data_IF_339874867647
#
_entry.id   IF_339874867647
#
_cell.length_a   1.000
_cell.length_b   1.000
_cell.length_c   1.000
_cell.angle_alpha   90.00
_cell.angle_beta   90.00
_cell.angle_gamma   90.00
#
_symmetry.space_group_name_H-M   'P 1'
#
loop_
_entity.id
_entity.type
_entity.pdbx_description
1 polymer ?
#
# COMPACT_ATOMS: atom_id res chain seq x y z
N UNK A 1 -10.27 -0.23 2.73
CA UNK A 1 -10.07 -1.45 3.80
C UNK A 1 -9.32 -2.18 2.91
N UNK A 2 -8.19 -2.56 3.92
CA UNK A 2 -6.91 -3.83 2.73
C UNK A 2 -8.16 -5.06 2.79
N UNK A 3 -6.96 -6.05 2.35
CA UNK A 3 -7.67 -7.31 2.12
C UNK A 3 -7.23 -7.94 3.51
N UNK A 4 -8.25 -8.47 3.72
CA UNK A 4 -8.34 -9.49 5.21
C UNK A 4 -7.33 -10.57 5.75
N UNK A 5 -6.84 -10.61 6.55
CA UNK A 5 -5.80 -11.23 7.46
C UNK A 5 -6.25 -12.57 7.85
N UNK A 6 -5.95 -13.68 7.49
CA UNK A 6 -6.41 -14.94 7.97
C UNK A 6 -5.91 -15.86 9.12
N UNK A 7 -6.45 -16.33 10.16
CA UNK A 7 -6.04 -17.63 10.78
C UNK A 7 -5.16 -16.42 11.52
N UNK A 8 -4.87 -15.89 12.56
CA UNK A 8 -4.13 -14.91 13.14
C UNK A 8 -3.10 -13.65 12.21
N UNK A 9 -3.37 -14.03 11.24
CA UNK A 9 -2.65 -12.87 10.02
C UNK A 9 -3.39 -11.56 10.41
N UNK A 10 -2.48 -10.81 9.64
CA UNK A 10 -2.92 -9.45 9.99
C UNK A 10 -3.23 -8.88 8.23
N UNK A 11 -3.77 -7.67 8.39
CA UNK A 11 -4.71 -7.30 7.38
C UNK A 11 -3.89 -6.58 6.54
N UNK A 12 -4.23 -6.45 5.36
CA UNK A 12 -2.94 -5.41 4.17
C UNK A 12 -3.46 -4.06 4.46
N UNK A 13 -2.68 -3.53 4.26
CA UNK A 13 -2.45 -2.12 4.15
C UNK A 13 -3.62 -1.74 2.89
N UNK A 14 -4.31 -0.90 3.30
CA UNK A 14 -5.12 -0.18 1.72
C UNK A 14 -4.42 0.57 1.12
N UNK A 15 -4.92 0.72 -0.19
CA UNK A 15 -4.55 1.31 -0.98
C UNK A 15 -4.10 3.38 -1.07
N UNK A 16 -3.76 3.83 -1.20
CA UNK A 16 -3.66 5.19 -0.93
C UNK A 16 -2.92 5.77 -2.34
N UNK A 17 -4.02 6.94 -2.58
CA UNK A 17 -3.96 7.63 -3.67
C UNK A 17 -3.37 9.05 -3.32
N UNK A 18 -2.65 9.89 -4.18
CA UNK A 18 -1.87 10.94 -3.99
C UNK A 18 -2.15 12.25 -5.31
N UNK A 19 -2.69 13.31 -5.49
CA UNK A 19 -2.56 13.78 -6.31
C UNK A 19 -1.74 15.08 -5.99
N UNK A 20 -0.33 14.72 -6.13
CA UNK A 20 0.45 15.65 -6.50
C UNK A 20 0.39 16.85 -7.31
N UNK A 21 0.19 17.80 -7.15
CA UNK A 21 0.34 19.06 -8.43
C UNK A 21 1.65 19.60 -8.07
N UNK A 22 1.72 20.50 -9.99
CA UNK A 22 3.08 20.70 -10.05
C UNK A 22 3.79 21.68 -9.48
N UNK A 23 2.74 22.41 -8.98
CA UNK A 23 3.24 23.38 -7.36
C UNK A 23 3.55 22.81 -6.34
N UNK A 24 3.46 21.80 -6.28
CA UNK A 24 4.24 20.59 -4.83
C UNK A 24 2.93 20.48 -3.66
N UNK A 25 1.74 21.19 -3.81
CA UNK A 25 0.58 20.74 -3.36
C UNK A 25 0.18 19.33 -3.48
N UNK A 26 -0.48 18.71 -2.23
CA UNK A 26 -1.23 17.34 -2.30
C UNK A 26 -2.69 17.46 -1.50
N UNK A 27 -3.08 16.32 -2.14
CA UNK A 27 -4.68 15.75 -1.86
C UNK A 27 -4.43 14.49 -2.18
N UNK A 28 -5.11 14.01 -1.43
CA UNK A 28 -5.17 12.36 -1.14
C UNK A 28 -6.42 12.17 -1.70
N UNK A 29 -6.80 11.11 -2.41
CA UNK A 29 -7.97 10.77 -3.47
C UNK A 29 -8.74 9.69 -2.71
N UNK A 30 -9.97 9.22 -3.00
CA UNK A 30 -10.64 8.46 -2.77
C UNK A 30 -10.36 7.23 -3.55
N UNK A 31 -10.17 5.86 -2.97
CA UNK A 31 -10.26 4.89 -4.12
C UNK A 31 -10.53 4.67 -5.46
N UNK A 32 -12.21 5.59 -5.74
CA UNK A 32 -12.41 5.16 -7.07
C UNK A 32 -13.48 6.03 -7.50
N UNK A 33 -12.58 7.67 -6.81
CA UNK A 33 -12.76 9.02 -7.20
C UNK A 33 -12.78 9.36 -9.15
N UNK A 34 -13.82 9.83 -9.68
CA UNK A 34 -13.38 9.73 -11.03
C UNK A 34 -13.65 11.83 -11.25
N UNK A 35 -13.18 11.79 -12.49
CA UNK A 35 -13.97 13.39 -12.85
C UNK A 35 -12.41 14.01 -12.38
N UNK A 36 -11.26 13.51 -11.52
CA UNK A 36 -10.03 14.65 -11.21
C UNK A 36 -9.45 15.36 -12.18
N UNK A 37 -9.26 16.71 -11.99
CA UNK A 37 -8.43 17.06 -12.93
C UNK A 37 -7.34 17.20 -12.75
N UNK A 38 -6.72 16.45 -13.90
CA UNK A 38 -4.75 16.30 -13.85
C UNK A 38 -4.68 18.00 -15.30
N UNK A 39 -3.29 18.18 -14.51
CA UNK A 39 -2.71 19.30 -15.34
C UNK A 39 -1.44 19.10 -15.63
N UNK A 40 -0.80 19.33 -16.71
CA UNK A 40 0.72 19.32 -16.74
C UNK A 40 1.52 19.55 -15.72
N UNK A 41 2.56 18.59 -15.26
CA UNK A 41 3.21 18.68 -14.14
C UNK A 41 2.77 17.90 -12.88
N UNK A 42 1.08 17.84 -13.01
CA UNK A 42 0.93 17.09 -11.95
C UNK A 42 1.13 15.71 -12.11
N UNK A 43 1.28 14.37 -10.75
CA UNK A 43 1.56 13.52 -10.75
C UNK A 43 0.37 12.76 -9.76
N UNK A 44 -0.23 11.52 -10.53
CA UNK A 44 -1.20 10.38 -9.29
C UNK A 44 -0.26 9.46 -8.70
N UNK A 45 0.42 9.69 -7.26
CA UNK A 45 1.20 8.88 -6.96
C UNK A 45 0.08 7.77 -6.20
N UNK A 46 0.05 6.63 -7.19
CA UNK A 46 -0.27 5.60 -6.53
C UNK A 46 0.74 4.12 -5.93
N UNK A 47 0.09 4.37 -4.57
CA UNK A 47 0.65 3.12 -3.40
C UNK A 47 -0.29 1.83 -3.37
N UNK A 48 0.01 1.18 -4.14
CA UNK A 48 -1.05 -0.28 -4.15
C UNK A 48 -0.99 -1.33 -2.93
N UNK A 49 -1.83 -0.97 -3.11
CA UNK A 49 -2.49 -2.06 -1.36
C UNK A 49 -1.96 -3.25 -1.19
N UNK A 50 -1.59 -4.20 -0.31
CA UNK A 50 -1.30 -5.03 0.13
C UNK A 50 -1.86 -5.94 0.29
N UNK A 51 -1.69 -7.44 0.24
CA UNK A 51 -1.95 -8.78 0.42
C UNK A 51 -2.61 -8.97 2.21
N UNK A 52 -3.50 -9.62 2.52
CA UNK A 52 -3.40 -9.72 3.84
C UNK A 52 -2.56 -10.92 4.42
N UNK A 53 -2.30 -10.99 5.42
CA UNK A 53 -1.46 -12.06 6.24
C UNK A 53 -2.19 -13.21 6.05
N UNK A 54 -1.36 -14.34 6.17
CA UNK A 54 -1.73 -15.93 6.85
C UNK A 54 -1.03 -16.16 7.96
N UNK A 55 -1.80 -16.67 9.15
CA UNK A 55 -1.60 -17.23 10.02
C UNK A 55 -0.51 -16.03 11.09
N UNK A 56 -0.37 -16.61 12.36
CA UNK A 56 0.60 -15.95 13.31
C UNK A 56 2.26 -15.47 12.94
N UNK A 57 2.24 -14.18 13.26
CA UNK A 57 3.38 -13.57 12.50
C UNK A 57 4.85 -14.48 12.70
N UNK A 58 4.48 -14.77 14.25
CA UNK A 58 5.57 -15.23 15.20
C UNK A 58 6.07 -16.15 14.87
N UNK A 59 5.08 -17.41 14.25
CA UNK A 59 5.72 -18.65 13.43
C UNK A 59 6.45 -18.38 12.64
N UNK A 60 6.58 -17.21 11.65
CA UNK A 60 6.83 -16.79 10.12
C UNK A 60 8.97 -16.85 10.24
N UNK A 61 8.64 -18.42 9.50
CA UNK A 61 10.29 -19.04 9.43
C UNK A 61 11.43 -17.93 9.19
N UNK A 62 12.73 -17.85 10.29
CA UNK A 62 13.18 -16.75 10.47
C UNK A 62 14.39 -17.09 8.90
N UNK A 63 14.53 -17.74 8.13
CA UNK A 63 15.30 -17.31 6.75
C UNK A 63 14.56 -16.71 6.10
N UNK A 64 12.83 -17.37 5.53
CA UNK A 64 12.15 -16.35 4.90
C UNK A 64 12.39 -15.10 5.76
N UNK A 65 12.07 -14.73 6.58
CA UNK A 65 12.13 -13.84 7.28
C UNK A 65 13.45 -12.57 6.84
N UNK A 66 14.66 -13.16 7.10
CA UNK A 66 15.73 -12.80 6.50
C UNK A 66 15.77 -12.47 4.66
N UNK A 67 15.42 -13.36 3.90
CA UNK A 67 15.30 -13.01 2.69
C UNK A 67 14.34 -11.84 2.16
N UNK A 68 13.07 -11.61 3.48
CA UNK A 68 12.37 -10.58 2.80
C UNK A 68 12.55 -9.31 3.06
N UNK A 69 13.91 -8.97 4.51
CA UNK A 69 14.96 -7.98 4.53
C UNK A 69 16.00 -7.59 3.40
N UNK A 70 16.62 -8.77 3.08
CA UNK A 70 17.43 -8.72 1.68
C UNK A 70 16.69 -8.59 0.22
N UNK A 71 15.42 -8.43 0.20
CA UNK A 71 14.37 -8.36 -0.85
C UNK A 71 13.49 -6.41 -0.68
N UNK A 72 13.75 -6.15 0.69
CA UNK A 72 13.35 -4.84 1.06
C UNK A 72 12.01 -4.94 1.66
N UNK A 73 11.77 -5.91 1.85
CA UNK A 73 10.09 -6.49 2.67
C UNK A 73 10.48 -6.50 4.16
N UNK A 74 9.22 -6.78 5.11
CA UNK A 74 9.46 -6.80 6.45
C UNK A 74 8.38 -7.34 6.12
#
# INVERSE_FOLDING_TARGET
HGAAGMLGGQDGAPHHYVLRRGSGEERVLKTKEVGIAVNPGDRVVVQAGGGGGWGPPEQRDPAARARDRKEGFV
#
